data_IF_533136406676
#
_entry.id   IF_533136406676
#
_cell.length_a   1.000
_cell.length_b   1.000
_cell.length_c   1.000
_cell.angle_alpha   90.00
_cell.angle_beta   90.00
_cell.angle_gamma   90.00
#
_symmetry.space_group_name_H-M   'P 1'
#
loop_
_entity.id
_entity.type
_entity.pdbx_description
1 polymer ?
#
# COMPACT_ATOMS: atom_id res chain seq x y z
N UNK A 1 33.19 19.96 5.65
CA UNK A 1 32.60 18.43 5.84
C UNK A 1 31.33 18.38 5.96
N UNK A 2 30.05 18.25 4.77
CA UNK A 2 29.09 18.17 5.10
C UNK A 2 28.67 16.82 5.56
N UNK A 3 27.53 17.36 6.86
CA UNK A 3 27.45 15.92 7.75
C UNK A 3 26.38 15.05 6.85
N UNK A 4 25.78 15.54 5.87
CA UNK A 4 24.99 14.91 5.44
C UNK A 4 25.70 13.38 4.41
N UNK A 5 26.97 13.85 4.20
CA UNK A 5 27.89 12.75 3.48
C UNK A 5 28.02 11.55 5.15
N UNK A 6 28.51 11.84 5.97
CA UNK A 6 28.34 11.26 7.04
C UNK A 6 27.17 10.03 7.32
N UNK A 7 25.99 10.39 7.36
CA UNK A 7 24.96 10.09 7.29
C UNK A 7 24.49 8.89 6.21
N UNK A 8 25.23 8.83 5.00
CA UNK A 8 24.89 7.64 4.20
C UNK A 8 25.59 6.41 4.47
N UNK A 9 26.59 5.60 5.16
CA UNK A 9 26.87 4.81 5.94
C UNK A 9 26.19 4.51 6.89
N UNK A 10 25.37 5.27 7.62
CA UNK A 10 24.42 4.99 8.97
C UNK A 10 23.41 4.21 8.27
N UNK A 11 22.75 5.43 7.18
CA UNK A 11 21.83 4.98 6.90
C UNK A 11 21.57 3.50 6.24
N UNK A 12 22.56 3.10 5.56
CA UNK A 12 23.51 2.01 4.58
C UNK A 12 23.05 0.73 5.52
N UNK A 13 23.82 1.21 6.64
CA UNK A 13 23.72 0.03 8.00
C UNK A 13 22.37 -0.50 8.94
N UNK A 14 21.78 0.58 8.93
CA UNK A 14 20.27 0.44 9.21
C UNK A 14 19.12 0.02 8.44
N UNK A 15 19.97 -0.32 6.76
CA UNK A 15 18.37 -0.45 5.82
C UNK A 15 17.48 0.60 5.92
N UNK A 16 17.87 1.94 5.91
CA UNK A 16 17.03 2.75 5.53
C UNK A 16 17.09 3.46 4.12
N UNK A 17 16.66 2.72 3.06
CA UNK A 17 16.85 2.58 1.71
C UNK A 17 16.05 3.81 1.17
N UNK A 18 14.52 3.91 1.63
CA UNK A 18 13.59 4.94 1.16
C UNK A 18 14.32 6.50 1.92
N UNK A 19 15.06 6.78 3.13
CA UNK A 19 15.51 8.06 3.82
C UNK A 19 16.49 8.34 2.59
N UNK A 20 17.64 6.98 2.37
CA UNK A 20 18.66 7.18 0.87
C UNK A 20 17.76 8.01 -0.12
N UNK A 21 16.69 7.78 -0.61
CA UNK A 21 15.81 8.01 -1.98
C UNK A 21 15.66 9.33 -1.81
N UNK A 22 15.03 9.87 -0.13
CA UNK A 22 14.47 11.06 -0.57
C UNK A 22 15.21 12.07 0.60
N UNK A 23 15.98 11.95 0.95
CA UNK A 23 17.04 12.61 1.70
C UNK A 23 17.45 14.20 1.39
N UNK A 24 17.96 13.81 0.08
CA UNK A 24 17.78 15.17 -0.68
C UNK A 24 16.70 16.57 -0.73
N UNK A 25 16.02 15.61 -0.85
CA UNK A 25 13.99 16.71 -1.14
C UNK A 25 13.48 16.48 0.14
N UNK A 26 13.71 15.87 1.16
CA UNK A 26 13.54 16.29 2.46
C UNK A 26 14.36 17.40 3.37
N UNK A 27 15.69 17.55 3.06
CA UNK A 27 16.86 18.31 3.68
C UNK A 27 16.34 19.66 3.03
N UNK A 28 15.81 19.79 1.15
CA UNK A 28 15.14 21.20 0.94
C UNK A 28 14.03 21.74 1.10
N UNK A 29 13.06 20.41 1.52
CA UNK A 29 12.35 20.87 2.20
C UNK A 29 11.43 21.63 3.61
N UNK A 30 12.45 20.90 4.30
CA UNK A 30 13.39 21.69 5.81
C UNK A 30 13.63 22.68 5.73
N UNK A 31 14.64 22.88 4.69
CA UNK A 31 15.28 24.88 4.71
C UNK A 31 14.23 25.36 4.08
N UNK A 32 13.35 25.07 2.97
CA UNK A 32 12.27 26.37 2.37
C UNK A 32 11.09 26.33 3.23
N UNK A 33 10.38 25.52 4.13
CA UNK A 33 9.43 24.84 5.31
C UNK A 33 9.45 25.24 6.39
N UNK A 34 10.94 25.55 6.94
CA UNK A 34 11.40 26.59 8.21
C UNK A 34 10.78 24.99 8.99
N UNK A 35 11.52 23.60 9.20
CA UNK A 35 10.42 22.42 9.53
C UNK A 35 11.12 22.62 10.94
N UNK A 36 10.23 22.20 12.13
CA UNK A 36 10.62 21.77 12.78
C UNK A 36 11.31 20.59 12.98
N UNK A 37 13.01 20.42 13.16
CA UNK A 37 13.62 19.05 13.75
C UNK A 37 12.84 17.87 13.94
N UNK A 38 11.67 18.02 14.81
CA UNK A 38 10.78 16.64 15.19
C UNK A 38 9.87 16.07 14.00
N UNK A 39 9.67 17.53 13.09
CA UNK A 39 9.01 17.65 12.16
C UNK A 39 9.78 16.53 10.93
N UNK A 40 10.65 17.36 10.97
CA UNK A 40 11.95 16.66 9.49
C UNK A 40 12.15 15.44 9.98
N UNK A 41 12.17 14.76 11.33
CA UNK A 41 12.81 13.44 11.40
C UNK A 41 11.16 12.40 11.27
N UNK A 42 10.26 12.95 11.78
CA UNK A 42 8.93 11.93 11.04
C UNK A 42 8.50 11.82 10.28
N UNK A 43 9.06 13.18 9.23
CA UNK A 43 8.34 12.84 7.40
C UNK A 43 9.53 11.73 7.22
N UNK A 44 10.52 12.20 7.11
CA UNK A 44 12.01 11.01 7.01
C UNK A 44 11.72 9.96 6.91
N UNK A 45 10.93 9.56 8.53
CA UNK A 45 11.07 7.76 8.75
C UNK A 45 10.10 7.49 8.19
N UNK A 46 9.04 8.63 8.11
CA UNK A 46 7.20 7.92 7.17
C UNK A 46 8.02 7.48 5.85
N UNK A 47 8.98 8.07 4.94
CA UNK A 47 9.42 7.71 3.59
C UNK A 47 9.96 5.81 3.85
N UNK A 48 10.62 5.87 4.70
CA UNK A 48 10.64 4.34 5.21
C UNK A 48 10.12 2.98 5.07
N UNK A 49 8.96 4.32 6.05
CA UNK A 49 7.90 3.17 6.48
C UNK A 49 7.11 2.68 5.23
N UNK A 50 6.84 3.75 4.80
CA UNK A 50 5.96 3.58 3.47
C UNK A 50 6.37 2.59 2.39
N UNK A 51 7.66 2.88 2.16
CA UNK A 51 8.28 1.85 1.00
C UNK A 51 8.40 1.08 1.11
N UNK A 52 8.50 0.92 2.46
CA UNK A 52 8.63 -1.11 3.26
C UNK A 52 7.42 -1.86 2.65
N UNK A 53 6.23 -0.95 3.32
CA UNK A 53 5.07 -1.37 3.13
C UNK A 53 4.45 -1.72 2.11
N UNK A 54 4.85 -0.91 0.89
CA UNK A 54 4.67 -0.52 -0.39
C UNK A 54 5.46 -2.52 -1.21
N UNK A 55 6.66 -2.44 -0.30
CA UNK A 55 7.48 -3.59 -1.21
C UNK A 55 6.83 -4.82 -0.60
N UNK A 56 6.78 -4.68 0.90
CA UNK A 56 6.16 -6.11 1.32
C UNK A 56 4.35 -6.37 0.77
N UNK A 57 3.63 -5.27 0.06
CA UNK A 57 2.42 -5.70 -0.35
C UNK A 57 2.69 -6.08 -1.98
N UNK A 58 3.58 -5.79 -2.80
CA UNK A 58 4.14 -6.33 -3.96
C UNK A 58 4.56 -7.48 -3.68
N UNK A 59 5.50 -7.75 -2.82
CA UNK A 59 6.06 -9.27 -2.33
C UNK A 59 5.07 -10.02 -2.47
N UNK A 60 3.85 -9.98 -1.54
CA UNK A 60 2.73 -10.32 -1.49
C UNK A 60 1.81 -10.85 -2.64
N UNK A 61 0.96 -9.79 -2.92
CA UNK A 61 0.72 -9.83 -4.41
C UNK A 61 1.54 -10.85 -5.55
N UNK A 62 2.73 -10.44 -5.85
CA UNK A 62 3.71 -11.52 -6.57
C UNK A 62 3.52 -13.27 -5.99
N UNK A 63 3.55 -13.41 -4.57
CA UNK A 63 3.55 -14.59 -4.25
C UNK A 63 2.14 -15.29 -4.32
N UNK A 64 1.21 -14.34 -4.26
CA UNK A 64 -0.17 -15.03 -4.58
C UNK A 64 -0.40 -15.44 -6.36
N UNK A 65 0.27 -14.96 -6.92
CA UNK A 65 0.54 -15.59 -8.51
C UNK A 65 -0.74 -15.60 -9.21
N UNK A 66 -1.82 -14.47 -8.59
CA UNK A 66 -2.97 -13.93 -9.81
C UNK A 66 -2.71 -14.35 -10.98
N UNK A 67 -3.25 -15.07 -11.51
CA UNK A 67 -3.62 -15.12 -13.04
C UNK A 67 -3.77 -13.95 -14.23
N UNK A 68 -4.50 -12.85 -13.31
CA UNK A 68 -4.72 -11.38 -13.74
C UNK A 68 -4.80 -10.77 -12.59
N UNK A 69 -4.20 -9.99 -12.44
CA UNK A 69 -4.36 -8.10 -12.08
C UNK A 69 -6.02 -8.00 -11.75
N UNK A 70 -6.88 -8.41 -11.19
CA UNK A 70 -8.24 -7.89 -10.81
C UNK A 70 -8.19 -7.06 -9.49
N UNK A 71 -8.78 -5.75 -10.07
CA UNK A 71 -9.42 -5.46 -8.75
C UNK A 71 -11.06 -5.24 -8.69
N UNK A 72 -11.36 -4.87 -6.92
CA UNK A 72 -13.23 -4.69 -7.07
C UNK A 72 -13.33 -3.54 -8.15
N UNK A 73 -12.26 -2.34 -8.03
CA UNK A 73 -12.53 -1.35 -9.15
C UNK A 73 -12.89 -1.34 -10.55
N UNK A 74 -12.24 -2.66 -10.65
CA UNK A 74 -12.13 -3.33 -12.07
C UNK A 74 -13.76 -3.85 -12.66
N UNK A 75 -14.64 -4.28 -11.46
CA UNK A 75 -15.86 -4.82 -11.52
C UNK A 75 -16.73 -4.51 -12.31
N UNK A 76 -17.35 -5.13 -13.57
CA UNK A 76 -18.63 -4.35 -14.26
C UNK A 76 -19.53 -4.95 -13.72
N UNK A 77 -20.30 -3.92 -13.05
CA UNK A 77 -21.51 -4.48 -12.60
C UNK A 77 -22.79 -4.48 -13.66
N UNK A 78 -22.37 -3.94 -14.76
CA UNK A 78 -22.89 -4.04 -15.73
C UNK A 78 -23.56 -5.91 -16.55
N UNK A 79 -22.18 -6.11 -16.20
CA UNK A 79 -22.18 -8.28 -16.80
C UNK A 79 -23.20 -8.42 -15.91
N UNK A 80 -23.41 -8.48 -14.87
CA UNK A 80 -24.35 -8.82 -14.06
C UNK A 80 -25.51 -8.00 -13.12
N UNK A 81 -26.49 -7.30 -13.25
CA UNK A 81 -27.08 -6.37 -12.73
C UNK A 81 -27.65 -7.10 -11.10
N UNK A 82 -27.82 -8.49 -11.14
CA UNK A 82 -28.92 -9.03 -10.30
C UNK A 82 -27.62 -9.32 -9.22
N UNK A 83 -26.29 -8.92 -9.14
CA UNK A 83 -25.40 -9.01 -8.33
C UNK A 83 -25.29 -7.69 -7.00
N UNK A 84 -25.45 -7.79 -6.06
CA UNK A 84 -26.04 -6.76 -4.54
C UNK A 84 -24.53 -6.06 -4.79
N UNK A 85 -24.28 -4.59 -5.49
CA UNK A 85 -22.94 -3.89 -5.50
C UNK A 85 -23.06 -3.50 -4.10
N UNK A 86 -24.12 -3.26 -3.14
CA UNK A 86 -24.03 -2.60 -1.84
C UNK A 86 -23.14 -3.59 -1.08
N UNK A 87 -23.55 -4.87 -1.67
CA UNK A 87 -23.01 -6.04 -0.33
C UNK A 87 -21.13 -5.90 -1.02
N UNK A 88 -21.15 -6.19 -2.30
CA UNK A 88 -19.38 -6.17 -2.52
C UNK A 88 -18.94 -5.17 -2.66
N UNK A 89 -19.72 -3.42 -2.12
CA UNK A 89 -18.97 -2.69 -1.68
C UNK A 89 -18.56 -2.43 -0.58
N UNK A 90 -19.17 -3.44 0.11
CA UNK A 90 -19.16 -3.80 2.01
C UNK A 90 -17.65 -4.45 1.95
N UNK A 91 -18.16 -5.77 1.48
CA UNK A 91 -16.92 -6.32 1.13
C UNK A 91 -15.60 -6.49 0.72
N UNK A 92 -15.76 -4.72 0.25
CA UNK A 92 -14.31 -4.48 -0.19
C UNK A 92 -13.32 -3.79 0.83
N UNK A 93 -14.74 -3.53 1.73
CA UNK A 93 -13.56 -2.75 3.19
C UNK A 93 -13.09 -3.52 3.53
N UNK A 94 -13.23 -4.97 3.99
CA UNK A 94 -12.10 -6.02 4.26
C UNK A 94 -13.16 -5.96 5.63
N UNK A 95 -13.70 -5.47 6.31
CA UNK A 95 -15.15 -5.72 7.67
C UNK A 95 -15.10 -7.18 8.55
N UNK A 96 -14.79 -7.89 7.40
CA UNK A 96 -15.51 -9.23 7.53
C UNK A 96 -13.80 -9.94 8.50
N UNK A 97 -13.00 -9.54 8.13
CA UNK A 97 -11.37 -9.70 8.51
C UNK A 97 -11.28 -9.38 9.34
N UNK A 98 -12.16 -8.05 10.40
CA UNK A 98 -11.68 -7.48 11.76
C UNK A 98 -12.52 -8.30 12.25
N UNK A 99 -13.52 -8.99 11.75
CA UNK A 99 -15.03 -9.64 12.66
C UNK A 99 -14.33 -11.07 12.58
N UNK A 100 -13.56 -11.48 12.28
CA UNK A 100 -13.50 -12.91 11.76
C UNK A 100 -14.13 -13.59 11.58
N UNK A 101 -14.97 -13.34 10.54
CA UNK A 101 -16.54 -13.75 9.58
C UNK A 101 -15.78 -14.06 8.37
N UNK A 102 -16.68 -15.37 8.01
CA UNK A 102 -16.22 -16.51 6.77
C UNK A 102 -17.58 -15.38 5.22
N UNK A 103 -16.72 -15.33 4.35
CA UNK A 103 -17.01 -14.56 3.30
C UNK A 103 -17.86 -15.87 2.29
N UNK A 104 -18.88 -16.28 1.55
CA UNK A 104 -19.05 -17.15 0.74
C UNK A 104 -19.84 -16.46 -0.31
N UNK A 105 -19.17 -16.26 -1.89
CA UNK A 105 -19.77 -16.51 -2.70
C UNK A 105 -20.38 -17.71 -3.50
N UNK A 106 -21.71 -17.73 -3.28
CA UNK A 106 -22.29 -18.42 -3.92
C UNK A 106 -23.15 -17.86 -5.33
N UNK A 107 -23.18 -19.05 -6.42
CA UNK A 107 -23.70 -18.55 -7.35
C UNK A 107 -23.98 -19.45 -8.85
N UNK A 108 -24.39 -19.36 -10.09
CA UNK A 108 -24.19 -20.21 -11.07
C UNK A 108 -22.77 -19.75 -11.85
N UNK A 109 -22.05 -20.83 -12.23
CA UNK A 109 -20.73 -20.51 -13.08
C UNK A 109 -20.70 -19.40 -14.52
N UNK A 110 -20.14 -18.55 -14.36
CA UNK A 110 -20.18 -17.10 -15.01
C UNK A 110 -20.13 -16.18 -14.78
N UNK A 111 -21.03 -16.01 -13.28
CA UNK A 111 -21.51 -14.74 -12.74
C UNK A 111 -20.43 -13.74 -12.18
N UNK A 112 -19.69 -13.85 -12.06
CA UNK A 112 -18.33 -12.84 -11.72
C UNK A 112 -18.18 -13.07 -10.58
N UNK A 113 -17.84 -14.35 -10.09
CA UNK A 113 -17.63 -14.44 -8.73
C UNK A 113 -15.84 -14.78 -8.33
N UNK A 114 -15.23 -15.41 -9.35
CA UNK A 114 -13.91 -15.26 -9.42
C UNK A 114 -13.46 -14.15 -10.28
N UNK A 115 -14.03 -12.86 -9.95
CA UNK A 115 -13.26 -11.71 -10.42
C UNK A 115 -13.62 -10.91 -9.06
N UNK A 116 -14.78 -11.51 -7.68
CA UNK A 116 -14.81 -10.66 -6.46
C UNK A 116 -13.92 -11.57 -5.55
N UNK A 117 -13.52 -12.86 -5.50
CA UNK A 117 -13.27 -13.50 -4.42
C UNK A 117 -11.35 -13.82 -4.88
#
# INVERSE_FOLDING_TARGET
MHPTEDLIPIFKKLRLSGVLQSLDMRLRQAADDDLAPAEFLLRLLSDEVERRDARQLDVRLRKAAFEHRKSLEDFDFTFNPKVPKSKIIDLATCGFVAKHENVCLVGQTGVGKSHIA
#
